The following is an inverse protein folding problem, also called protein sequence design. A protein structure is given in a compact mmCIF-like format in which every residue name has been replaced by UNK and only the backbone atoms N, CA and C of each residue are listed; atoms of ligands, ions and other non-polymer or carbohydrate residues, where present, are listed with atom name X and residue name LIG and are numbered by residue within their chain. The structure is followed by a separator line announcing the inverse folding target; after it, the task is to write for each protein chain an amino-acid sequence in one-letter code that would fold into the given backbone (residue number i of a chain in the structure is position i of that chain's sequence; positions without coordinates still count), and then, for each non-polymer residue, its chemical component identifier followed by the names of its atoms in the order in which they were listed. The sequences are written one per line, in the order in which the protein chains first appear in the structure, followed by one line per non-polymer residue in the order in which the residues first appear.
data_IF_402568609251
#
_entry.id   IF_402568609251
#
_cell.length_a   1.000
_cell.length_b   1.000
_cell.length_c   1.000
_cell.angle_alpha   90.00
_cell.angle_beta   90.00
_cell.angle_gamma   90.00
#
_symmetry.space_group_name_H-M   'P 1'
#
loop_
_entity.id
_entity.type
_entity.pdbx_description
1 polymer ?
#
# COMPACT_ATOMS: atom_id res chain seq x y z
N UNK A 1 -11.36 -10.15 -20.48
CA UNK A 1 -10.07 -10.42 -20.58
C UNK A 1 -9.80 -11.84 -20.20
N UNK A 2 -9.23 -13.11 -19.94
CA UNK A 2 -8.93 -14.30 -19.68
C UNK A 2 -8.21 -13.68 -18.60
N UNK A 3 -8.58 -14.66 -17.08
CA UNK A 3 -8.41 -13.62 -15.67
C UNK A 3 -6.72 -13.71 -15.89
N UNK A 4 -5.93 -12.29 -15.78
CA UNK A 4 -4.41 -12.72 -14.92
C UNK A 4 -4.76 -12.67 -14.03
N UNK A 5 -3.96 -13.43 -12.73
CA UNK A 5 -4.13 -13.46 -11.58
C UNK A 5 -3.84 -11.89 -11.18
N UNK A 6 -4.50 -11.22 -9.94
CA UNK A 6 -3.82 -9.96 -9.63
C UNK A 6 -3.42 -10.56 -8.11
N UNK A 7 -1.99 -9.52 -8.36
CA UNK A 7 -1.29 -9.30 -6.83
C UNK A 7 -1.18 -7.60 -6.33
N UNK A 8 -1.51 -7.28 -5.42
CA UNK A 8 -1.71 -5.89 -4.88
C UNK A 8 -0.53 -6.02 -3.91
N UNK A 9 0.63 -5.96 -3.68
CA UNK A 9 1.41 -5.11 -2.84
C UNK A 9 1.60 -3.87 -1.80
N UNK A 10 0.74 -2.62 -2.35
CA UNK A 10 1.17 -1.46 -2.19
C UNK A 10 -0.52 -0.93 -2.09
N UNK A 11 -1.13 -1.09 -1.23
CA UNK A 11 -2.80 -0.89 -0.82
C UNK A 11 -3.04 -0.45 0.60
N UNK A 12 -3.44 0.51 1.22
CA UNK A 12 -3.41 1.09 2.31
C UNK A 12 -5.18 0.65 2.65
N UNK A 13 -5.03 -0.01 3.99
CA UNK A 13 -6.58 -0.44 4.42
C UNK A 13 -7.38 0.57 4.51
N UNK A 14 -6.86 2.25 5.73
CA UNK A 14 -7.41 3.34 5.78
C UNK A 14 -7.37 3.90 4.63
N UNK A 15 -7.26 3.85 3.51
CA UNK A 15 -6.98 4.56 2.24
C UNK A 15 -8.57 3.92 1.23
N UNK A 16 -8.75 2.77 1.50
CA UNK A 16 -9.51 1.45 0.87
C UNK A 16 -10.99 1.01 1.34
N UNK A 17 -11.41 2.11 2.44
CA UNK A 17 -12.85 1.44 3.30
C UNK A 17 -13.78 1.25 1.65
N UNK A 18 -14.24 0.02 1.61
CA UNK A 18 -15.21 0.15 0.54
C UNK A 18 -16.51 0.79 1.01
N UNK A 19 -17.40 2.03 0.41
CA UNK A 19 -17.82 2.53 0.49
C UNK A 19 -19.09 2.69 1.16
N UNK A 20 -20.27 1.15 1.15
CA UNK A 20 -21.12 0.07 2.07
C UNK A 20 -20.53 0.52 4.00
N UNK A 21 -19.28 -0.40 3.55
CA UNK A 21 -18.96 -0.43 5.51
C UNK A 21 -18.77 1.39 5.89
N UNK A 22 -18.31 2.23 4.92
CA UNK A 22 -17.83 3.56 6.05
C UNK A 22 -19.55 3.94 6.20
N UNK A 23 -20.10 3.91 5.34
CA UNK A 23 -22.23 4.38 5.41
C UNK A 23 -22.54 3.89 6.52
N UNK A 24 -22.54 2.18 6.61
CA UNK A 24 -22.67 1.44 8.01
C UNK A 24 -21.75 2.33 9.46
N UNK A 25 -20.53 2.42 9.48
CA UNK A 25 -19.59 3.05 10.43
C UNK A 25 -20.25 4.58 10.37
N UNK A 26 -20.52 5.63 9.15
CA UNK A 26 -20.57 6.45 9.93
C UNK A 26 -22.28 6.65 10.92
N UNK A 27 -23.36 5.71 10.13
CA UNK A 27 -24.49 5.90 10.77
C UNK A 27 -23.98 5.64 12.12
N UNK A 28 -23.36 4.36 12.43
CA UNK A 28 -23.04 3.94 14.04
C UNK A 28 -22.55 4.66 14.65
N UNK A 29 -21.81 5.59 13.99
CA UNK A 29 -21.30 6.86 14.72
C UNK A 29 -22.06 8.05 14.95
N UNK A 30 -23.40 8.08 14.33
CA UNK A 30 -24.53 9.06 14.61
C UNK A 30 -23.96 10.31 13.30
N UNK A 31 -23.47 10.29 12.26
CA UNK A 31 -22.85 10.85 11.06
C UNK A 31 -23.67 10.28 10.33
N UNK A 32 -24.72 11.35 10.12
CA UNK A 32 -26.08 11.30 8.70
C UNK A 32 -25.70 11.86 7.48
N UNK A 33 -24.38 10.65 6.93
CA UNK A 33 -23.93 11.19 5.27
C UNK A 33 -24.01 10.37 4.53
N UNK A 34 -25.00 10.21 3.20
CA UNK A 34 -25.59 10.66 2.12
C UNK A 34 -24.34 9.44 1.31
N UNK A 35 -24.34 8.45 0.42
CA UNK A 35 -22.68 7.48 -0.35
C UNK A 35 -22.43 8.90 -1.50
N UNK A 36 -22.97 9.71 -1.47
CA UNK A 36 -22.84 10.75 -2.54
C UNK A 36 -21.31 11.44 -1.69
N UNK A 37 -22.12 11.90 0.10
CA UNK A 37 -21.44 12.77 0.67
C UNK A 37 -20.27 12.01 1.36
N UNK A 38 -19.96 10.75 1.15
CA UNK A 38 -18.77 9.80 1.60
C UNK A 38 -18.14 9.82 0.85
N UNK A 39 -18.54 9.71 -0.58
CA UNK A 39 -17.61 9.68 -1.96
C UNK A 39 -16.84 11.03 -1.81
N UNK A 40 -18.09 12.10 -2.10
CA UNK A 40 -17.35 13.76 -2.19
C UNK A 40 -16.09 13.54 -1.11
N UNK A 41 -16.18 13.39 0.40
CA UNK A 41 -15.08 13.32 1.16
C UNK A 41 -14.31 12.59 1.78
N UNK A 42 -14.12 11.20 0.74
CA UNK A 42 -13.21 10.14 1.01
C UNK A 42 -12.80 9.84 -0.55
N UNK A 43 -12.94 10.44 -1.13
CA UNK A 43 -12.23 10.40 -2.61
C UNK A 43 -11.63 11.66 -2.65
N UNK A 44 -10.39 11.42 -3.61
CA UNK A 44 -9.38 12.45 -4.21
C UNK A 44 -10.29 13.48 -5.47
N UNK A 45 -10.69 15.03 -5.28
CA UNK A 45 -11.21 15.51 -6.06
C UNK A 45 -10.49 15.83 -7.22
N UNK A 46 -11.04 15.68 -8.58
CA UNK A 46 -10.69 16.16 -9.89
C UNK A 46 -9.98 16.69 -9.86
N UNK A 47 -9.82 17.50 -9.07
CA UNK A 47 -8.53 18.95 -9.24
C UNK A 47 -7.20 19.20 -8.40
N UNK A 48 -7.31 17.84 -7.41
CA UNK A 48 -6.47 17.69 -6.47
C UNK A 48 -4.63 18.12 -7.03
N UNK A 49 -4.16 18.89 -6.16
CA UNK A 49 -3.04 19.97 -6.47
C UNK A 49 -1.62 19.29 -6.22
N UNK A 50 -1.72 18.47 -5.18
CA UNK A 50 -0.66 17.86 -4.30
C UNK A 50 -0.82 16.26 -3.52
N UNK A 51 0.11 16.17 -2.97
CA UNK A 51 0.06 14.77 -1.70
C UNK A 51 -0.19 15.20 -0.75
N UNK A 52 -0.65 16.68 -0.33
CA UNK A 52 -1.40 16.92 1.24
C UNK A 52 -2.58 17.56 0.81
N UNK A 53 -3.39 17.59 -0.32
CA UNK A 53 -4.82 18.09 -0.11
C UNK A 53 -4.85 16.24 -0.90
N UNK A 54 -4.25 15.43 -1.47
CA UNK A 54 -4.37 13.94 -1.65
C UNK A 54 -4.79 13.26 0.25
N UNK A 55 -3.71 13.76 1.31
CA UNK A 55 -3.76 13.12 2.27
C UNK A 55 -4.99 13.81 3.38
N UNK A 56 -5.15 14.66 2.93
CA UNK A 56 -6.30 15.29 3.58
C UNK A 56 -7.85 14.73 3.82
N UNK A 57 -8.33 13.79 2.43
CA UNK A 57 -9.06 12.78 2.32
C UNK A 57 -9.19 11.50 3.39
N UNK A 58 -8.00 11.64 3.86
CA UNK A 58 -7.85 10.56 4.99
C UNK A 58 -8.32 10.95 6.54
N UNK A 59 -9.05 11.93 6.53
CA UNK A 59 -10.08 12.41 7.68
C UNK A 59 -10.66 11.46 8.06
N UNK A 60 -11.83 11.42 7.20
CA UNK A 60 -13.44 10.67 7.51
C UNK A 60 -12.92 9.00 7.70
N UNK A 61 -12.06 8.35 6.89
CA UNK A 61 -11.67 7.38 7.34
C UNK A 61 -11.06 6.89 8.46
N UNK A 62 -10.01 7.46 8.74
CA UNK A 62 -9.37 7.54 10.08
C UNK A 62 -9.95 7.85 11.20
N UNK A 63 -10.97 8.52 11.27
CA UNK A 63 -12.20 8.90 12.02
C UNK A 63 -13.66 7.18 12.49
N UNK A 64 -13.30 6.85 11.39
CA UNK A 64 -14.33 5.91 11.03
C UNK A 64 -13.86 4.47 11.80
N UNK A 65 -12.28 4.52 11.75
CA UNK A 65 -11.59 3.23 12.34
C UNK A 65 -10.93 3.65 13.94
N UNK A 66 -11.64 4.26 14.82
CA UNK A 66 -10.73 4.75 15.82
C UNK A 66 -11.58 3.94 16.91
N UNK A 67 -12.10 2.96 16.45
CA UNK A 67 -12.36 1.81 17.47
C UNK A 67 -12.26 0.26 16.99
N UNK A 68 -12.19 -1.12 17.98
CA UNK A 68 -11.56 -2.29 17.45
C UNK A 68 -13.05 -2.51 16.46
N UNK A 69 -14.27 -2.71 16.88
CA UNK A 69 -15.43 -3.38 15.80
C UNK A 69 -15.20 -2.08 14.25
N UNK A 70 -15.00 -0.71 14.42
CA UNK A 70 -15.19 -0.24 13.53
C UNK A 70 -13.24 -0.71 12.30
N UNK A 71 -12.28 -0.69 13.12
CA UNK A 71 -11.56 -1.34 12.15
C UNK A 71 -11.59 -2.68 12.42
N UNK A 72 -12.14 -4.24 12.48
CA UNK A 72 -12.74 -5.32 12.37
C UNK A 72 -13.50 -5.19 11.11
N UNK A 73 -14.76 -4.20 11.06
CA UNK A 73 -15.68 -4.20 9.95
C UNK A 73 -14.71 -3.80 8.67
N UNK A 74 -14.13 -2.38 8.85
CA UNK A 74 -13.64 -2.18 7.77
C UNK A 74 -12.46 -3.30 6.86
N UNK A 75 -11.52 -4.00 7.84
CA UNK A 75 -11.07 -5.14 7.33
C UNK A 75 -11.55 -6.34 6.68
N UNK A 76 -12.62 -6.73 7.68
CA UNK A 76 -13.56 -8.00 6.88
C UNK A 76 -14.18 -7.06 5.34
N UNK A 77 -14.85 -6.17 5.45
CA UNK A 77 -15.11 -5.62 3.98
C UNK A 77 -14.34 -5.57 3.07
N UNK A 78 -12.67 -5.19 3.46
CA UNK A 78 -11.59 -4.88 2.69
C UNK A 78 -11.42 -6.26 1.48
N UNK A 79 -11.30 -7.32 2.34
CA UNK A 79 -11.28 -8.35 1.84
C UNK A 79 -12.28 -8.88 0.95
N UNK A 80 -13.35 -8.48 1.25
CA UNK A 80 -14.68 -8.88 0.75
C UNK A 80 -14.54 -8.40 -0.91
N UNK A 81 -13.89 -7.02 -0.61
CA UNK A 81 -13.96 -6.40 -1.87
C UNK A 81 -12.34 -7.12 -2.70
N UNK A 82 -11.54 -7.44 -2.29
CA UNK A 82 -10.23 -7.87 -2.77
C UNK A 82 -10.98 -9.37 -3.68
N UNK A 83 -11.64 -9.95 -2.66
CA UNK A 83 -12.36 -11.61 -3.58
C UNK A 83 -12.74 -11.01 -4.35
N UNK A 84 -13.74 -10.54 -4.38
CA UNK A 84 -14.71 -9.52 -5.63
C UNK A 84 -14.11 -9.59 -6.60
N UNK A 85 -12.61 -8.68 -6.64
CA UNK A 85 -12.11 -8.22 -7.97
C UNK A 85 -11.41 -9.58 -8.04
N UNK A 86 -10.85 -11.08 -7.71
CA UNK A 86 -10.43 -11.97 -8.18
C UNK A 86 -8.46 -11.58 -7.77
N UNK A 87 -8.54 -11.15 -6.65
CA UNK A 87 -7.30 -10.60 -6.15
C UNK A 87 -6.84 -12.03 -5.65
N UNK A 88 -5.68 -12.33 -6.11
CA UNK A 88 -5.07 -13.82 -5.39
C UNK A 88 -4.29 -13.81 -3.97
N UNK A 89 -3.19 -12.44 -4.01
CA UNK A 89 -2.76 -12.21 -3.03
C UNK A 89 -2.39 -10.97 -2.68
N UNK A 90 -2.52 -10.37 -1.50
CA UNK A 90 -2.22 -8.35 -1.17
C UNK A 90 -1.71 -8.41 0.04
N UNK A 91 -0.77 -7.24 0.00
CA UNK A 91 -0.24 -6.78 1.13
C UNK A 91 -0.66 -5.64 1.55
N UNK A 92 -1.74 -5.52 2.39
CA UNK A 92 -2.81 -4.51 2.56
C UNK A 92 -1.58 -3.84 3.97
N UNK A 93 -1.58 -2.63 3.78
CA UNK A 93 -0.94 -1.42 4.64
C UNK A 93 -1.73 -0.57 5.58
N UNK A 94 -1.20 -0.27 6.63
CA UNK A 94 -2.26 0.85 7.64
C UNK A 94 -0.76 1.25 9.22
N UNK A 95 -1.04 2.53 9.45
CA UNK A 95 -0.40 3.34 10.65
C UNK A 95 -1.46 2.87 12.11
N UNK A 96 -0.97 2.01 12.51
CA UNK A 96 -1.77 1.51 13.73
C UNK A 96 -1.63 2.49 14.97
N UNK A 97 -0.57 3.26 14.76
CA UNK A 97 -0.18 4.32 15.80
C UNK A 97 -1.15 5.48 15.18
N UNK A 98 -1.97 5.81 14.32
CA UNK A 98 -3.10 6.77 13.49
C UNK A 98 -4.34 6.30 14.18
N UNK A 99 -4.96 5.08 14.39
CA UNK A 99 -6.10 4.46 15.21
C UNK A 99 -5.92 4.64 16.83
N UNK A 100 -5.02 5.06 17.62
CA UNK A 100 -5.53 4.74 18.99
C UNK A 100 -6.24 6.09 19.29
N UNK A 101 -6.31 6.92 18.78
CA UNK A 101 -7.02 8.10 19.14
C UNK A 101 -8.83 7.87 20.50
N UNK A 102 -9.26 6.81 19.39
CA UNK A 102 -10.27 5.86 20.34
C UNK A 102 -9.90 5.39 22.01
N UNK A 103 -8.54 5.42 22.02
CA UNK A 103 -8.40 4.73 23.43
C UNK A 103 -7.65 3.32 23.11
N UNK A 104 -7.55 2.79 21.91
CA UNK A 104 -7.10 1.57 21.96
C UNK A 104 -5.20 1.88 21.98
N UNK A 105 -4.66 0.57 22.28
CA UNK A 105 -3.20 0.43 21.55
C UNK A 105 -3.00 0.12 20.59
N UNK A 106 -1.74 0.37 19.86
CA UNK A 106 -1.52 -0.21 18.45
C UNK A 106 -1.66 -1.71 18.33
N UNK A 107 -1.27 -2.49 19.33
CA UNK A 107 -2.17 -4.37 19.56
C UNK A 107 -3.16 -4.53 19.26
N UNK A 108 -4.34 -3.37 19.92
CA UNK A 108 -5.48 -3.95 19.75
C UNK A 108 -5.75 -3.20 18.13
N UNK A 109 -5.33 -2.18 17.91
CA UNK A 109 -5.75 -2.13 16.68
C UNK A 109 -5.76 -2.96 15.34
N UNK A 110 -4.13 -3.61 15.86
CA UNK A 110 -3.82 -4.79 14.75
C UNK A 110 -4.28 -5.99 14.38
N UNK A 111 -5.10 -6.41 16.18
CA UNK A 111 -5.67 -7.85 16.39
C UNK A 111 -7.23 -7.56 15.86
N UNK A 112 -7.87 -6.03 15.92
CA UNK A 112 -8.89 -5.65 15.49
C UNK A 112 -8.89 -6.41 13.92
N UNK A 113 -7.89 -5.65 13.24
CA UNK A 113 -7.66 -6.22 11.40
C UNK A 113 -7.53 -7.48 11.35
N UNK A 114 -6.72 -8.13 12.02
CA UNK A 114 -6.46 -9.44 12.20
C UNK A 114 -8.07 -10.53 12.43
N UNK A 115 -8.88 -9.99 13.33
CA UNK A 115 -10.13 -10.03 13.73
C UNK A 115 -11.01 -10.40 12.10
N UNK A 116 -11.19 -9.43 11.63
CA UNK A 116 -12.22 -8.94 10.55
C UNK A 116 -11.26 -9.80 9.47
N UNK A 117 -10.22 -10.10 9.22
CA UNK A 117 -9.20 -10.62 8.38
C UNK A 117 -9.63 -12.39 8.66
N UNK A 118 -9.72 -12.70 9.60
CA UNK A 118 -10.04 -13.90 10.36
C UNK A 118 -11.90 -14.36 9.62
N UNK A 119 -12.71 -13.01 10.03
CA UNK A 119 -14.12 -12.97 9.85
C UNK A 119 -14.20 -13.17 8.16
N UNK A 120 -13.78 -13.01 7.21
CA UNK A 120 -13.43 -12.61 6.24
C UNK A 120 -13.41 -14.55 5.66
N UNK A 121 -12.18 -14.81 5.99
CA UNK A 121 -11.66 -16.11 5.90
C UNK A 121 -13.01 -17.54 6.54
N UNK A 122 -13.45 -17.27 7.56
CA UNK A 122 -14.04 -18.15 8.29
C UNK A 122 -15.53 -18.00 7.05
N UNK A 123 -16.28 -17.02 6.50
CA UNK A 123 -17.93 -16.79 5.80
C UNK A 123 -17.24 -17.39 4.39
N UNK A 124 -16.26 -17.13 3.68
CA UNK A 124 -15.72 -17.18 2.50
C UNK A 124 -14.27 -18.62 2.27
N UNK A 125 -14.43 -19.41 3.24
CA UNK A 125 -13.43 -20.82 3.00
C UNK A 125 -13.23 -21.29 1.84
N UNK A 126 -13.58 -20.95 0.49
CA UNK A 126 -13.77 -21.36 -0.89
C UNK A 126 -12.50 -19.86 -1.65
N UNK A 127 -12.36 -18.95 -0.70
CA UNK A 127 -11.73 -17.76 -1.43
C UNK A 127 -10.13 -18.15 -1.94
N UNK A 128 -9.76 -18.05 -2.71
CA UNK A 128 -8.26 -18.90 -3.32
C UNK A 128 -7.53 -17.30 -2.92
N UNK A 129 -7.94 -15.67 -2.01
CA UNK A 129 -7.40 -14.85 -2.03
C UNK A 129 -6.27 -15.21 -0.64
N UNK A 130 -4.86 -15.04 -0.42
CA UNK A 130 -4.59 -14.83 0.84
C UNK A 130 -3.77 -13.38 0.74
N UNK A 131 -3.91 -12.76 2.05
CA UNK A 131 -3.09 -11.83 2.53
C UNK A 131 -2.49 -11.36 4.05
N UNK A 132 -1.75 -10.48 3.83
CA UNK A 132 -0.60 -10.63 5.10
C UNK A 132 -0.49 -8.82 5.40
N UNK A 133 -0.64 -8.32 6.41
CA UNK A 133 -0.31 -6.54 6.67
C UNK A 133 1.28 -6.38 6.54
N UNK A 134 1.36 -5.19 6.46
CA UNK A 134 2.30 -4.36 6.61
C UNK A 134 1.84 -3.46 7.49
N UNK A 135 3.12 -2.66 8.59
CA UNK A 135 2.90 -2.03 9.66
C UNK A 135 3.17 -0.92 9.43
N UNK A 136 2.91 0.04 9.36
CA UNK A 136 3.51 1.79 8.54
C UNK A 136 3.76 2.36 9.76
N UNK A 137 5.26 2.39 9.59
CA UNK A 137 5.47 3.86 10.61
C UNK A 137 5.00 5.27 9.61
N UNK A 138 5.02 6.46 10.40
CA UNK A 138 4.13 7.84 9.94
C UNK A 138 5.66 8.24 9.69
N UNK A 139 5.94 9.87 8.74
CA UNK A 139 6.65 10.53 8.59
C UNK A 139 6.28 11.67 9.36
N UNK A 140 7.07 12.17 9.89
CA UNK A 140 6.60 13.44 10.83
C UNK A 140 7.81 13.76 11.79
N UNK A 141 7.55 14.18 12.98
CA UNK A 141 8.40 15.25 13.90
C UNK A 141 7.45 14.72 15.58
N UNK A 142 8.43 14.71 16.63
CA UNK A 142 8.48 15.02 17.79
C UNK A 142 8.19 13.24 18.34
N UNK A 143 8.31 13.94 19.97
CA UNK A 143 8.66 12.57 20.71
C UNK A 143 7.69 11.20 20.44
N UNK A 144 6.01 12.08 20.60
CA UNK A 144 5.06 11.24 20.62
C UNK A 144 4.97 10.14 19.31
N UNK A 145 5.49 10.62 17.94
CA UNK A 145 5.11 10.02 17.00
C UNK A 145 6.76 9.10 16.54
N UNK A 146 7.84 9.26 17.35
CA UNK A 146 8.69 8.91 17.18
C UNK A 146 8.43 7.20 18.18
N UNK A 147 7.69 7.62 19.56
CA UNK A 147 7.45 6.57 20.23
C UNK A 147 6.62 5.51 19.66
N UNK A 148 5.54 6.21 18.83
CA UNK A 148 4.37 5.63 18.33
C UNK A 148 5.19 4.67 16.81
N UNK A 149 6.18 5.41 15.93
CA UNK A 149 6.80 4.25 15.10
C UNK A 149 8.33 3.27 15.62
N UNK A 150 8.50 3.95 17.15
CA UNK A 150 8.91 2.41 17.54
C UNK A 150 8.23 1.44 17.49
N UNK A 151 7.06 1.28 18.51
CA UNK A 151 5.93 0.32 18.75
C UNK A 151 5.40 -0.02 17.42
N UNK A 152 5.13 0.71 16.41
CA UNK A 152 5.07 0.06 15.13
C UNK A 152 6.10 -1.31 14.01
N UNK A 153 7.30 -0.69 14.61
CA UNK A 153 8.23 -1.61 14.53
C UNK A 153 8.55 -2.94 14.89
N UNK A 154 7.97 -2.86 16.87
CA UNK A 154 7.92 -3.93 17.68
C UNK A 154 6.76 -4.95 17.47
N UNK A 155 5.49 -3.81 16.65
CA UNK A 155 4.51 -4.81 16.87
C UNK A 155 4.77 -5.30 15.25
N UNK A 156 4.96 -5.21 14.28
CA UNK A 156 5.97 -5.76 13.04
C UNK A 156 6.41 -6.80 13.62
N UNK A 157 7.87 -6.86 14.36
CA UNK A 157 8.61 -7.89 14.84
C UNK A 157 7.51 -9.32 15.34
N UNK A 158 6.60 -8.90 16.36
CA UNK A 158 5.78 -9.59 17.32
C UNK A 158 5.05 -10.45 16.71
N UNK A 159 4.65 -9.68 15.25
CA UNK A 159 3.04 -10.70 14.70
C UNK A 159 4.10 -11.38 13.34
N UNK A 160 5.24 -10.96 12.63
CA UNK A 160 5.62 -11.31 11.92
C UNK A 160 5.74 -13.16 11.48
N UNK A 161 5.18 -12.94 10.63
CA UNK A 161 4.51 -15.12 10.30
C UNK A 161 3.08 -15.04 10.65
N UNK A 162 2.86 -13.91 11.50
CA UNK A 162 1.52 -14.41 12.47
C UNK A 162 0.05 -13.43 11.86
N UNK A 163 0.22 -13.01 10.35
CA UNK A 163 -0.49 -12.04 9.35
C UNK A 163 -0.09 -11.24 9.59
N UNK A 164 1.35 -10.47 9.76
CA UNK A 164 2.12 -9.69 9.12
C UNK A 164 3.23 -9.82 8.77
N UNK A 165 3.26 -9.40 7.59
CA UNK A 165 4.72 -9.90 6.76
C UNK A 165 6.05 -8.57 6.82
N UNK A 166 6.23 -7.73 6.92
CA UNK A 166 6.70 -6.21 6.93
C UNK A 166 6.59 -4.98 7.56
N UNK A 167 7.23 -4.38 7.38
CA UNK A 167 6.74 -2.78 8.04
C UNK A 167 6.83 -1.55 7.09
N UNK A 168 6.80 -0.80 6.84
CA UNK A 168 6.91 0.36 6.24
C UNK A 168 7.11 1.86 6.36
N UNK A 169 7.12 2.83 5.77
CA UNK A 169 7.45 4.28 5.96
C UNK A 169 6.60 5.07 4.90
N UNK A 170 5.27 5.37 5.58
CA UNK A 170 4.43 6.30 4.38
C UNK A 170 4.13 7.35 5.15
N UNK A 171 3.38 8.66 4.58
CA UNK A 171 2.91 10.12 4.84
C UNK A 171 3.87 11.03 3.96
N UNK A 172 3.88 12.18 4.67
CA UNK A 172 4.43 13.42 3.74
C UNK A 172 5.49 13.23 3.33
N UNK A 173 6.21 12.49 2.36
CA UNK A 173 7.61 12.53 1.73
C UNK A 173 8.33 13.91 1.18
N UNK A 174 7.56 14.73 1.14
CA UNK A 174 8.50 15.81 0.51
C UNK A 174 8.62 16.87 1.81
N UNK A 175 8.53 16.54 3.08
CA UNK A 175 8.33 17.14 4.36
C UNK A 175 9.53 16.85 5.20
N UNK A 176 9.38 15.60 4.83
CA UNK A 176 10.09 14.57 6.19
C UNK A 176 11.18 13.78 5.24
N UNK A 177 12.33 14.08 5.12
CA UNK A 177 13.73 13.14 4.36
C UNK A 177 13.51 11.64 5.13
N UNK A 178 13.66 10.71 4.02
CA UNK A 178 13.74 9.34 4.30
C UNK A 178 14.73 9.22 5.30
N UNK A 179 16.23 9.80 5.07
CA UNK A 179 17.35 9.57 5.95
C UNK A 179 16.83 9.52 7.97
N UNK A 180 16.12 10.88 8.04
CA UNK A 180 15.43 10.96 9.36
C UNK A 180 14.88 9.87 10.25
N UNK A 181 14.99 8.43 9.48
CA UNK A 181 14.01 7.69 9.94
C UNK A 181 15.09 6.22 10.07
N UNK A 182 16.51 6.63 9.93
CA UNK A 182 17.77 5.63 10.22
C UNK A 182 17.70 4.77 10.99
N UNK A 183 17.59 5.42 12.30
CA UNK A 183 17.48 4.54 13.55
C UNK A 183 16.58 3.82 13.80
N UNK A 184 15.31 3.55 12.93
CA UNK A 184 13.62 2.99 13.07
C UNK A 184 14.39 2.00 12.37
N UNK A 185 14.68 2.43 11.07
CA UNK A 185 15.17 1.18 9.90
C UNK A 185 15.99 0.24 10.39
N UNK A 186 17.22 0.70 11.18
CA UNK A 186 18.45 0.31 11.63
C UNK A 186 17.67 -0.68 13.12
N UNK A 187 16.82 -0.43 13.59
CA UNK A 187 15.86 -1.51 14.67
C UNK A 187 15.27 -2.30 14.09
N UNK A 188 14.20 -2.15 12.69
CA UNK A 188 13.77 -3.18 11.85
C UNK A 188 14.78 -4.21 11.84
N UNK A 189 15.58 -3.89 10.96
CA UNK A 189 16.82 -4.91 10.84
C UNK A 189 17.26 -5.78 11.67
N UNK A 190 17.70 -4.80 12.98
CA UNK A 190 18.29 -6.02 14.41
C UNK A 190 17.06 -6.65 14.82
N UNK A 191 15.59 -6.69 14.11
CA UNK A 191 14.48 -7.51 14.36
C UNK A 191 14.75 -8.64 13.51
N UNK A 192 15.24 -8.56 12.30
CA UNK A 192 14.76 -9.13 11.40
C UNK A 192 13.33 -9.19 10.37
N UNK A 193 12.45 -7.95 10.35
CA UNK A 193 11.67 -7.25 9.94
C UNK A 193 12.00 -6.77 8.54
N UNK A 194 11.52 -6.99 7.40
CA UNK A 194 11.33 -6.63 6.03
C UNK A 194 11.07 -5.75 6.02
N UNK A 195 11.11 -4.66 5.15
CA UNK A 195 10.33 -3.44 5.09
C UNK A 195 10.19 -2.88 3.41
N UNK A 196 9.21 -2.12 3.23
CA UNK A 196 9.34 -1.56 1.89
C UNK A 196 9.41 -0.03 2.54
N UNK A 197 9.82 0.85 1.64
CA UNK A 197 9.89 2.89 2.06
C UNK A 197 9.44 3.60 1.05
N UNK A 198 8.18 4.35 1.09
CA UNK A 198 7.57 5.46 0.10
C UNK A 198 8.54 6.19 0.16
N UNK A 199 9.13 5.70 -1.44
CA UNK A 199 10.31 7.10 -1.54
C UNK A 199 10.18 7.18 -3.08
N UNK A 200 10.66 8.35 -3.50
CA UNK A 200 10.73 8.96 -5.20
C UNK A 200 9.29 8.74 -5.15
N UNK A 201 8.37 9.02 -4.71
CA UNK A 201 7.01 9.80 -4.62
C UNK A 201 7.09 11.58 -5.10
N UNK A 202 6.94 12.07 -3.53
CA UNK A 202 7.11 13.37 -3.30
C UNK A 202 8.42 14.28 -3.58
N UNK A 203 9.30 13.36 -3.05
CA UNK A 203 10.62 13.81 -2.91
C UNK A 203 11.65 13.26 -4.39
N UNK A 204 12.79 13.57 -4.47
CA UNK A 204 13.46 12.86 -5.73
C UNK A 204 14.45 12.11 -5.48
N UNK A 205 14.71 11.44 -6.16
CA UNK A 205 16.13 10.17 -6.16
C UNK A 205 17.03 9.97 -5.07
N UNK A 206 16.92 10.58 -4.34
CA UNK A 206 17.56 10.84 -3.16
C UNK A 206 17.07 10.14 -1.51
N UNK A 207 15.68 10.53 -2.13
CA UNK A 207 14.95 9.69 -0.84
C UNK A 207 15.40 8.57 -1.42
N UNK A 208 15.16 7.93 -2.77
CA UNK A 208 14.96 6.30 -2.97
C UNK A 208 16.51 5.81 -2.76
N UNK A 209 17.67 6.51 -2.91
CA UNK A 209 19.32 6.23 -2.37
C UNK A 209 19.15 6.46 -0.71
N UNK A 210 18.29 6.71 0.06
CA UNK A 210 18.28 6.75 1.75
C UNK A 210 17.82 5.59 1.58
N UNK A 211 16.51 5.39 1.48
CA UNK A 211 15.60 4.06 1.17
C UNK A 211 16.63 2.66 1.12
N UNK A 212 17.02 2.45 -0.18
CA UNK A 212 18.42 1.95 -0.23
C UNK A 212 19.40 1.85 0.90
N UNK A 213 19.88 2.39 0.89
CA UNK A 213 20.95 2.77 2.40
C UNK A 213 20.57 1.85 3.25
N UNK A 214 18.93 2.12 3.95
CA UNK A 214 18.57 1.64 5.14
C UNK A 214 18.38 0.29 4.87
N UNK A 215 18.15 -0.62 4.02
CA UNK A 215 18.17 -1.97 3.61
C UNK A 215 16.69 -2.22 3.01
N UNK A 216 15.94 -0.74 2.22
CA UNK A 216 14.48 -1.55 1.73
C UNK A 216 14.87 -2.60 1.03
N UNK A 217 13.79 -3.54 1.00
CA UNK A 217 13.93 -4.82 0.03
C UNK A 217 12.71 -4.45 -1.36
N UNK A 218 11.93 -3.55 -0.65
CA UNK A 218 11.15 -2.77 -2.08
C UNK A 218 10.90 -1.67 -2.51
N UNK A 219 10.54 -0.22 -2.53
CA UNK A 219 10.56 0.88 -3.19
C UNK A 219 9.37 1.05 -3.35
N UNK A 220 8.01 1.64 -2.63
CA UNK A 220 6.80 2.26 -2.76
C UNK A 220 6.90 3.55 -3.65
N UNK A 221 6.30 3.67 -4.76
CA UNK A 221 6.15 3.93 -5.85
C UNK A 221 7.50 4.47 -6.55
N UNK A 222 8.44 4.92 -6.34
CA UNK A 222 9.77 4.73 -6.80
C UNK A 222 9.77 5.28 -8.37
N UNK A 223 8.81 6.26 -8.52
CA UNK A 223 8.64 6.60 -9.81
C UNK A 223 9.66 7.51 -11.13
N UNK A 224 10.20 8.32 -9.59
CA UNK A 224 11.42 9.50 -9.94
C UNK A 224 12.66 9.12 -10.10
N UNK A 225 12.70 7.42 -10.22
CA UNK A 225 14.54 7.10 -10.63
C UNK A 225 14.71 7.10 -11.41
N UNK A 226 13.99 7.56 -12.67
CA UNK A 226 14.61 7.64 -13.79
C UNK A 226 15.18 9.20 -14.05
N UNK A 227 15.46 9.82 -12.52
CA UNK A 227 15.72 11.06 -12.71
C UNK A 227 17.18 11.08 -12.62
N UNK A 228 18.08 9.38 -12.06
CA UNK A 228 18.99 9.49 -11.41
C UNK A 228 19.61 7.90 -11.78
N UNK A 229 20.76 8.21 -12.71
CA UNK A 229 21.18 6.62 -13.59
C UNK A 229 21.78 5.58 -12.55
N UNK A 230 22.43 6.72 -11.34
CA UNK A 230 22.92 5.87 -10.25
C UNK A 230 21.74 4.85 -9.42
N UNK A 231 20.83 5.84 -9.18
CA UNK A 231 19.40 5.07 -8.94
C UNK A 231 19.31 3.84 -9.66
N UNK A 232 18.87 3.87 -11.06
CA UNK A 232 18.43 3.04 -11.83
C UNK A 232 19.65 1.69 -10.79
N UNK A 233 20.96 2.13 -11.35
CA UNK A 233 21.57 1.31 -11.22
C UNK A 233 22.09 -0.11 -9.83
N UNK A 234 21.71 1.33 -9.03
CA UNK A 234 21.60 0.81 -7.32
C UNK A 234 20.33 -0.52 -7.58
N UNK A 235 19.12 0.36 -8.03
CA UNK A 235 17.67 -0.83 -7.31
C UNK A 235 18.00 -1.91 -8.32
N UNK A 236 18.85 -1.87 -9.61
CA UNK A 236 18.94 -3.33 -10.24
C UNK A 236 20.07 -3.79 -9.86
N UNK A 237 21.55 -3.80 -8.84
CA UNK A 237 21.96 -4.39 -8.29
C UNK A 237 21.43 -5.03 -7.14
N UNK A 238 20.72 -4.13 -6.38
CA UNK A 238 19.99 -4.94 -5.32
C UNK A 238 18.65 -5.61 -5.50
N UNK A 239 18.16 -5.63 -6.97
CA UNK A 239 17.35 -6.04 -6.68
C UNK A 239 15.96 -5.58 -6.33
N UNK A 240 15.75 -4.40 -5.99
CA UNK A 240 14.71 -4.09 -5.57
C UNK A 240 13.33 -3.36 -6.30
N UNK A 241 11.94 -4.46 -6.01
CA UNK A 241 11.08 -4.00 -7.00
C UNK A 241 10.26 -2.43 -6.52
N UNK A 242 10.42 -1.40 -7.50
CA UNK A 242 9.01 -0.63 -7.05
C UNK A 242 7.60 -1.05 -7.33
N UNK A 243 7.03 -0.42 -6.29
CA UNK A 243 5.44 -0.56 -6.31
C UNK A 243 4.90 0.06 -6.35
N UNK A 244 4.34 0.69 -8.13
CA UNK A 244 3.93 1.90 -9.02
C UNK A 244 2.39 1.53 -8.56
N UNK A 245 1.75 3.13 -8.47
CA UNK A 245 0.80 3.23 -8.46
C UNK A 245 0.06 4.16 -9.39
N UNK A 246 0.06 4.14 -10.76
CA UNK A 246 -0.22 5.00 -11.29
C UNK A 246 -1.16 5.57 -11.61
N UNK A 247 -2.67 5.41 -10.61
CA UNK A 247 -3.74 6.26 -10.86
C UNK A 247 -3.38 7.46 -9.48
N UNK A 248 -2.44 6.53 -8.38
CA UNK A 248 -2.31 7.91 -7.58
C UNK A 248 -1.41 8.91 -7.70
N UNK A 249 -0.01 8.23 -8.26
CA UNK A 249 0.58 8.91 -8.78
C UNK A 249 0.29 9.92 -10.24
N UNK A 250 -0.47 10.02 -10.65
CA UNK A 250 -1.47 11.30 -11.20
C UNK A 250 -2.11 12.36 -10.32
N UNK A 251 -2.77 11.38 -9.24
CA UNK A 251 -3.45 12.05 -8.56
C UNK A 251 -2.59 13.26 -7.59
N UNK A 252 -1.27 13.04 -7.16
CA UNK A 252 -0.30 13.35 -6.70
C UNK A 252 0.38 14.36 -7.40
N UNK A 253 -0.10 14.85 -8.58
CA UNK A 253 0.58 15.58 -9.29
C UNK A 253 2.08 15.04 -9.68
N UNK A 254 2.27 13.49 -9.74
CA UNK A 254 3.76 13.43 -10.24
C UNK A 254 3.61 13.73 -11.66
N UNK A 255 2.92 13.39 -12.43
CA UNK A 255 2.74 13.41 -13.72
C UNK A 255 1.64 14.59 -13.98
N UNK A 256 1.78 15.20 -15.23
CA UNK A 256 0.56 15.75 -15.74
C UNK A 256 -0.74 15.04 -16.31
N UNK A 257 -0.41 13.93 -16.66
CA UNK A 257 -1.69 13.33 -18.00
C UNK A 257 -1.05 11.40 -17.77
N UNK A 258 -1.46 10.99 -17.49
CA UNK A 258 -0.98 8.88 -17.87
C UNK A 258 -0.14 8.95 -19.05
N UNK A 259 -0.54 9.58 -20.17
CA UNK A 259 0.51 9.31 -21.78
C UNK A 259 2.00 10.26 -21.03
N UNK A 260 2.20 10.91 -20.27
CA UNK A 260 3.66 10.91 -19.37
C UNK A 260 4.07 10.04 -18.64
N UNK A 261 2.81 9.07 -18.00
CA UNK A 261 3.41 8.02 -16.97
C UNK A 261 4.63 6.99 -17.60
N UNK A 262 6.09 6.65 -17.08
CA UNK A 262 7.11 6.62 -17.38
C UNK A 262 7.35 4.73 -17.55
N UNK A 263 6.38 4.26 -18.05
CA UNK A 263 6.14 2.62 -17.62
C UNK A 263 7.20 2.08 -18.62
N UNK A 264 6.99 2.57 -20.27
CA UNK A 264 8.09 1.82 -20.91
C UNK A 264 9.50 2.10 -20.67
N UNK A 265 9.97 3.51 -19.94
CA UNK A 265 10.98 3.86 -19.60
C UNK A 265 11.48 3.06 -18.41
N UNK A 266 10.60 2.84 -17.62
CA UNK A 266 11.09 1.55 -16.42
C UNK A 266 11.67 0.34 -16.87
N UNK A 267 10.47 0.62 -17.47
CA UNK A 267 11.02 -0.94 -17.87
C UNK A 267 12.23 -1.13 -19.10
N UNK A 268 12.35 -0.38 -19.79
CA UNK A 268 13.82 -0.48 -20.85
C UNK A 268 14.84 -0.06 -19.67
N UNK A 269 14.90 0.59 -18.99
CA UNK A 269 15.84 0.47 -18.00
C UNK A 269 15.85 -0.91 -17.20
N UNK A 270 15.33 -1.77 -17.09
CA UNK A 270 15.13 -3.16 -16.96
C UNK A 270 15.47 -3.08 -15.43
N UNK A 271 14.62 -2.71 -14.38
CA UNK A 271 14.07 -2.21 -13.38
C UNK A 271 12.89 -3.61 -13.45
N UNK A 272 12.81 -3.78 -11.83
CA UNK A 272 11.91 -4.75 -11.62
C UNK A 272 10.37 -3.84 -10.96
N UNK A 273 9.33 -3.87 -11.99
CA UNK A 273 8.09 -2.86 -11.46
C UNK A 273 6.78 -3.73 -11.16
N UNK A 274 5.88 -3.39 -10.10
CA UNK A 274 4.67 -4.12 -10.11
C UNK A 274 3.86 -2.77 -9.83
N UNK A 275 2.15 -3.17 -10.19
CA UNK A 275 1.82 -2.38 -10.47
C UNK A 275 0.33 -2.79 -8.95
N UNK A 276 0.11 -1.39 -8.41
CA UNK A 276 -0.55 -1.37 -7.19
C UNK A 276 -1.79 -0.44 -7.30
N UNK A 277 -2.70 -0.31 -6.28
CA UNK A 277 -3.34 0.54 -6.16
C UNK A 277 -3.52 1.33 -5.09
N UNK A 278 -2.11 1.52 -4.42
CA UNK A 278 -2.16 2.22 -3.45
C UNK A 278 -3.48 2.55 -2.56
N UNK A 279 -4.75 3.35 -3.03
CA UNK A 279 -6.06 3.25 -2.05
C UNK A 279 -7.19 3.93 -2.97
N UNK A 280 -7.61 2.26 -2.69
CA UNK A 280 -8.87 2.00 -3.17
C UNK A 280 -10.00 2.70 -3.52
N UNK A 281 -10.23 2.98 -2.19
CA UNK A 281 -11.96 3.56 -2.32
C UNK A 281 -11.04 5.58 -2.39
N UNK A 282 -9.61 6.25 -1.65
CA UNK A 282 -9.78 7.32 -2.18
C UNK A 282 -9.17 7.82 -3.70
N UNK A 283 -8.33 7.26 -4.11
CA UNK A 283 -8.83 7.36 -5.77
C UNK A 283 -9.26 6.66 -6.29
N UNK A 284 -10.18 6.15 -6.25
CA UNK A 284 -11.66 5.57 -6.82
C UNK A 284 -11.02 4.73 -7.74
N UNK A 285 -9.92 3.83 -7.32
CA UNK A 285 -9.46 2.62 -8.54
C UNK A 285 -9.84 1.09 -8.07
N UNK A 286 -9.21 0.64 -8.99
CA UNK A 286 -8.67 -1.33 -8.64
C UNK A 286 -8.10 -1.66 -9.24
N UNK A 287 -7.49 -2.65 -8.90
CA UNK A 287 -6.04 -3.08 -9.53
C UNK A 287 -6.56 -3.39 -10.81
N UNK A 288 -7.35 -3.98 -11.39
CA UNK A 288 -8.22 -4.27 -12.70
C UNK A 288 -7.75 -3.06 -13.21
N UNK A 289 -8.51 -1.70 -13.01
CA UNK A 289 -8.47 -0.34 -13.42
C UNK A 289 -7.04 -0.22 -13.34
N UNK A 290 -5.99 -0.08 -12.75
CA UNK A 290 -4.79 0.38 -13.10
C UNK A 290 -3.92 -0.14 -13.97
N UNK A 291 -4.37 -1.77 -14.67
CA UNK A 291 -3.83 -2.41 -15.55
C UNK A 291 -4.33 -2.00 -16.64
N UNK A 292 -5.89 -1.49 -17.02
CA UNK A 292 -7.08 -1.06 -18.38
C UNK A 292 -6.16 0.33 -18.18
N UNK A 293 -5.71 1.42 -17.39
CA UNK A 293 -5.60 2.50 -18.08
C UNK A 293 -3.95 2.48 -18.30
N UNK A 294 -3.21 1.35 -17.88
CA UNK A 294 -1.87 1.55 -18.84
C UNK A 294 -2.10 0.75 -19.97
N UNK A 295 -3.16 -0.50 -19.95
CA UNK A 295 -3.41 -1.20 -21.39
C UNK A 295 -3.97 0.38 -22.75
N UNK A 296 -4.51 0.80 -22.02
CA UNK A 296 -5.00 2.09 -23.17
C UNK A 296 -3.96 3.45 -23.34
N UNK A 297 -3.74 3.76 -22.58
CA UNK A 297 -2.45 5.25 -22.31
C UNK A 297 -1.13 4.77 -22.55
N UNK A 298 -0.48 3.85 -21.80
CA UNK A 298 1.12 3.36 -22.27
C UNK A 298 1.40 2.28 -22.96
N UNK A 299 0.32 1.75 -23.77
CA UNK A 299 0.80 0.84 -24.70
C UNK A 299 1.06 -0.26 -23.67
N UNK A 300 0.95 -0.70 -22.38
CA UNK A 300 0.96 -2.21 -21.91
C UNK A 300 0.24 -3.45 -22.78
N UNK A 301 1.49 -4.22 -22.89
CA UNK A 301 0.54 -5.70 -23.43
C UNK A 301 -0.08 -6.65 -22.61
N UNK A 302 -0.71 -8.12 -23.23
CA UNK A 302 -0.79 -8.83 -22.39
C UNK A 302 0.53 -9.67 -21.59
N UNK A 303 1.97 -9.57 -22.34
CA UNK A 303 2.93 -10.48 -21.94
C UNK A 303 3.73 -9.85 -21.16
N UNK A 304 3.79 -8.12 -20.82
CA UNK A 304 4.11 -7.22 -19.79
C UNK A 304 3.35 -7.02 -19.16
N UNK A 305 1.81 -6.99 -19.30
CA UNK A 305 1.27 -7.26 -18.02
C UNK A 305 1.44 -8.56 -17.45
N UNK A 306 1.47 -9.84 -17.71
CA UNK A 306 1.81 -10.93 -17.22
C UNK A 306 3.50 -10.81 -16.35
N UNK A 307 4.08 -10.06 -17.09
CA UNK A 307 5.50 -10.14 -16.25
C UNK A 307 5.57 -9.08 -15.45
N UNK A 308 5.01 -8.24 -15.12
CA UNK A 308 4.61 -7.24 -14.19
C UNK A 308 3.65 -7.82 -12.59
N UNK A 309 3.19 -9.03 -13.55
CA UNK A 309 2.30 -9.67 -12.27
C UNK A 309 3.46 -10.87 -11.41
N UNK A 310 4.18 -11.09 -12.67
CA UNK A 310 5.18 -12.50 -11.94
C UNK A 310 6.14 -11.55 -11.50
N UNK A 311 6.16 -10.13 -11.67
CA UNK A 311 7.20 -9.90 -11.10
C UNK A 311 6.45 -8.87 -9.28
N UNK A 312 5.38 -8.78 -8.95
CA UNK A 312 4.87 -8.62 -8.00
C UNK A 312 4.75 -10.02 -6.72
N UNK A 313 4.39 -11.05 -7.87
CA UNK A 313 4.54 -12.72 -7.23
C UNK A 313 5.97 -12.74 -6.85
N UNK A 314 6.90 -12.58 -7.45
CA UNK A 314 7.88 -13.03 -6.68
C UNK A 314 8.63 -11.73 -5.64
N UNK A 315 8.28 -10.47 -5.89
CA UNK A 315 8.44 -9.79 -4.64
C UNK A 315 7.60 -9.37 -3.69
N UNK A 316 7.00 -10.31 -3.40
CA UNK A 316 5.98 -10.77 -1.81
C UNK A 316 6.56 -10.74 -0.96
N UNK A 317 6.72 -10.21 0.70
CA UNK A 317 7.26 -10.54 1.42
C UNK A 317 7.07 -11.92 2.49
N UNK A 318 5.96 -12.55 1.83
CA UNK A 318 5.74 -13.82 2.25
C UNK A 318 6.54 -15.07 2.22
N UNK A 319 6.53 -15.99 2.77
CA UNK A 319 7.31 -17.36 2.40
C UNK A 319 7.45 -17.73 0.96
N UNK A 320 8.85 -18.69 1.18
CA UNK A 320 9.22 -19.61 -0.97
C UNK A 320 7.61 -20.13 -0.79
N UNK A 321 6.69 -20.58 0.17
CA UNK A 321 5.83 -21.43 -0.32
C UNK A 321 4.85 -20.73 -1.05
N UNK A 322 3.85 -18.96 -0.73
CA UNK A 322 3.47 -18.34 -1.17
C UNK A 322 3.78 -18.01 -2.92
N UNK A 323 5.38 -17.85 -2.86
CA UNK A 323 6.15 -16.69 -3.47
C UNK A 323 5.78 -18.03 -5.14
N UNK A 324 5.67 -19.86 -4.87
CA UNK A 324 5.71 -20.86 -5.45
C UNK A 324 4.17 -20.98 -5.58
N UNK A 325 2.97 -20.67 -5.06
CA UNK A 325 1.75 -20.88 -5.24
C UNK A 325 1.29 -19.91 -6.06
N UNK A 326 1.76 -18.21 -6.32
CA UNK A 326 1.39 -17.75 -7.18
C UNK A 326 1.79 -17.73 -8.55
N UNK A 327 3.43 -18.04 -7.99
CA UNK A 327 3.81 -18.78 -9.79
C UNK A 327 3.33 -19.55 -10.39
N UNK A 328 2.84 -20.74 -9.98
CA UNK A 328 2.42 -21.68 -10.41
C UNK A 328 0.98 -21.32 -10.92
N UNK A 329 0.35 -20.72 -10.12
CA UNK A 329 -1.26 -20.18 -10.91
C UNK A 329 -1.25 -19.33 -11.56
N UNK A 330 -0.11 -18.04 -12.03
CA UNK A 330 0.42 -17.77 -13.26
C UNK A 330 0.88 -18.22 -14.30
N UNK A 331 1.09 -19.79 -14.36
CA UNK A 331 1.37 -20.57 -15.11
C UNK A 331 0.85 -21.06 -15.62
N UNK A 332 -1.08 -21.05 -15.27
CA UNK A 332 -1.80 -21.90 -16.08
C UNK A 332 -2.62 -20.84 -17.10
#
# INVERSE_FOLDING_TARGET
MSSCALIDLHVHLDGSIPLPAAAQLAAEAGLDLSLAELQEKMQVPDHCQDLNQYLATFELPLKLMQSAQGIRTVAKAFHEQLDAEGILYAEPRFAPGSLTAGGLSQQEVLEAALAGRADFYAEHPQSALHTAYLICAMRGTGEKLKHKNEESIDLAAAYLGNGVVAADLAGAEALFATENFSSLFAEAQRKDVPFTIHAGEAAGPESIKAALRLGAQRIGHGVRSLEDAGVIQDLKAANVALEICPTSNLQTRIFESIECFPLEQLLDAGLTVTINTDNMTVSNTTLSREFELLQQHCGLDKNTARELTENAARAVFSDSSEKDRLLAHLRQ
#
